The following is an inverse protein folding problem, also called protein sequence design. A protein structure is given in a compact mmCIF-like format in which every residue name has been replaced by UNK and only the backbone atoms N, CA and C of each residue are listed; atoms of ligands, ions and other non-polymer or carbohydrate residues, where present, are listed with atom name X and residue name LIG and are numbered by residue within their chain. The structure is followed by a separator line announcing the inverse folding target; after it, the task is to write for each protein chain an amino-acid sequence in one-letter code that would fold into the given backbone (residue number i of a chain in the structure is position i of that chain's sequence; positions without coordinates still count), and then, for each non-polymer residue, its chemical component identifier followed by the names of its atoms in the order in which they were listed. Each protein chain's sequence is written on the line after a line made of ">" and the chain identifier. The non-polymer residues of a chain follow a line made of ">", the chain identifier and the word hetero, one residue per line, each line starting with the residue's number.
data_IF_581014539648
#
_entry.id   IF_581014539648
#
_cell.length_a   1.000
_cell.length_b   1.000
_cell.length_c   1.000
_cell.angle_alpha   90.00
_cell.angle_beta   90.00
_cell.angle_gamma   90.00
#
_symmetry.space_group_name_H-M   'P 1'
#
loop_
_entity.id
_entity.type
_entity.pdbx_description
1 polymer ?
#
# COMPACT_ATOMS: atom_id res chain seq x y z
N UNK A 1 -10.87 -11.40 -18.09
CA UNK A 1 -11.29 -11.40 -16.54
C UNK A 1 -11.89 -9.88 -15.89
N UNK A 2 -11.89 -9.50 -14.44
CA UNK A 2 -11.66 -8.26 -14.16
C UNK A 2 -10.98 -8.03 -13.12
N UNK A 3 -9.74 -7.15 -13.09
CA UNK A 3 -8.88 -6.65 -11.87
C UNK A 3 -8.61 -5.34 -11.63
N UNK A 4 -8.25 -5.41 -10.40
CA UNK A 4 -7.92 -4.05 -10.22
C UNK A 4 -6.76 -3.82 -9.56
N UNK A 5 -6.31 -2.74 -9.82
CA UNK A 5 -4.64 -2.56 -9.64
C UNK A 5 -4.65 -1.90 -8.00
N UNK A 6 -3.73 -2.50 -7.56
CA UNK A 6 -3.07 -2.08 -5.96
C UNK A 6 -2.34 -1.12 -5.53
N UNK A 7 -1.01 -1.96 -6.66
CA UNK A 7 -0.03 -0.85 -6.47
C UNK A 7 0.06 -0.12 -7.29
N UNK A 8 -0.48 1.05 -6.61
CA UNK A 8 -0.97 1.92 -7.51
C UNK A 8 0.52 3.22 -7.29
N UNK A 9 1.24 3.20 -5.86
CA UNK A 9 2.14 4.10 -5.86
C UNK A 9 3.64 3.65 -5.59
N UNK A 10 3.61 2.16 -5.90
CA UNK A 10 4.98 1.73 -6.28
C UNK A 10 5.23 0.86 -7.15
N UNK A 11 6.19 0.24 -7.46
CA UNK A 11 6.46 -0.70 -8.75
C UNK A 11 7.83 -1.62 -8.40
N UNK A 12 7.49 -2.67 -8.42
CA UNK A 12 8.87 -3.69 -7.92
C UNK A 12 10.35 -2.76 -8.67
N UNK A 13 11.38 -3.26 -7.92
CA UNK A 13 12.68 -3.30 -8.64
C UNK A 13 12.33 -4.18 -9.79
N UNK A 14 13.43 -3.86 -10.91
CA UNK A 14 13.18 -4.42 -12.19
C UNK A 14 14.15 -5.53 -12.31
N UNK A 15 15.34 -5.87 -11.77
CA UNK A 15 16.12 -7.57 -11.63
C UNK A 15 16.87 -7.50 -10.27
N UNK A 16 17.20 -8.51 -10.13
CA UNK A 16 18.19 -8.51 -9.21
C UNK A 16 17.80 -8.78 -8.11
N UNK A 17 16.41 -9.16 -7.39
CA UNK A 17 16.16 -9.42 -6.27
C UNK A 17 14.68 -10.48 -6.21
N UNK A 18 14.71 -11.72 -5.95
CA UNK A 18 13.96 -12.73 -5.87
C UNK A 18 12.99 -12.53 -4.81
N UNK A 19 11.36 -12.16 -4.66
CA UNK A 19 11.12 -12.69 -3.53
C UNK A 19 10.94 -13.10 -2.50
N UNK A 20 10.67 -13.15 -1.54
CA UNK A 20 10.65 -13.78 -0.45
C UNK A 20 9.63 -14.09 0.29
N UNK A 21 8.82 -15.52 0.24
CA UNK A 21 8.00 -15.74 0.97
C UNK A 21 8.23 -16.55 2.39
N UNK A 22 7.28 -15.57 3.66
CA UNK A 22 7.40 -16.31 5.15
C UNK A 22 5.81 -16.67 5.08
N UNK A 23 5.65 -17.95 5.34
CA UNK A 23 4.43 -18.36 6.34
C UNK A 23 4.66 -18.48 7.65
N UNK A 24 3.53 -17.86 8.48
CA UNK A 24 3.56 -17.74 9.92
C UNK A 24 1.85 -18.17 10.47
N UNK A 25 1.23 -19.11 11.14
CA UNK A 25 0.46 -19.94 10.91
C UNK A 25 -0.56 -19.86 9.88
N UNK A 26 -1.53 -18.38 10.06
CA UNK A 26 -2.36 -18.62 8.93
C UNK A 26 -2.10 -17.35 7.82
N UNK A 27 -1.11 -16.54 8.45
CA UNK A 27 -0.52 -15.11 7.45
C UNK A 27 0.67 -15.58 6.71
N UNK A 28 0.89 -14.61 5.54
CA UNK A 28 2.16 -14.81 4.70
C UNK A 28 2.43 -13.48 4.67
N UNK A 29 3.70 -13.36 4.94
CA UNK A 29 4.24 -12.46 4.76
C UNK A 29 5.46 -11.89 3.24
N UNK A 30 5.29 -11.63 2.13
CA UNK A 30 5.77 -11.11 1.16
C UNK A 30 6.79 -10.22 1.55
N UNK A 31 8.22 -10.63 1.11
CA UNK A 31 9.27 -9.61 1.27
C UNK A 31 9.83 -9.58 -0.62
N UNK A 32 9.90 -7.85 -0.96
CA UNK A 32 10.32 -7.04 -1.81
C UNK A 32 10.41 -6.26 -2.11
N UNK A 33 11.64 -5.81 -2.63
CA UNK A 33 12.33 -4.48 -3.21
C UNK A 33 11.12 -3.81 -4.06
N UNK A 34 11.26 -2.42 -3.89
CA UNK A 34 10.69 -1.18 -5.01
C UNK A 34 11.65 -0.48 -6.01
N UNK A 35 11.08 -0.19 -6.84
CA UNK A 35 11.90 1.31 -7.81
C UNK A 35 11.75 2.71 -7.03
N UNK A 36 12.27 3.01 -7.29
CA UNK A 36 12.17 4.59 -6.84
C UNK A 36 11.93 5.23 -8.52
N UNK A 37 11.69 4.53 -9.84
CA UNK A 37 12.03 4.95 -10.60
C UNK A 37 10.72 6.31 -11.21
N UNK A 38 10.47 7.40 -10.73
CA UNK A 38 9.51 8.08 -11.05
C UNK A 38 8.88 8.87 -10.11
N UNK A 39 9.61 8.18 -8.70
CA UNK A 39 8.91 8.50 -7.52
C UNK A 39 9.88 8.82 -6.39
N UNK A 40 9.59 10.48 -6.56
CA UNK A 40 11.54 10.87 -5.59
C UNK A 40 11.37 10.66 -4.24
N UNK A 41 10.48 10.54 -3.42
CA UNK A 41 10.28 9.94 -2.26
C UNK A 41 10.63 8.57 -1.74
N UNK A 42 10.88 7.69 -2.77
CA UNK A 42 10.99 6.22 -2.55
C UNK A 42 12.29 6.07 -2.96
N UNK A 43 13.08 4.87 -1.93
CA UNK A 43 14.17 4.74 -2.36
C UNK A 43 14.51 3.48 -3.13
N UNK A 44 15.40 3.55 -3.90
CA UNK A 44 15.60 2.15 -4.98
C UNK A 44 16.28 1.42 -4.59
N UNK A 45 15.48 0.33 -4.30
CA UNK A 45 15.87 -1.24 -3.84
C UNK A 45 15.71 -1.05 -2.35
N UNK A 46 14.41 -0.14 -1.85
CA UNK A 46 14.02 -0.16 -0.62
C UNK A 46 13.39 -1.47 -0.08
N UNK A 47 13.72 -2.38 0.78
CA UNK A 47 12.78 -3.14 1.17
C UNK A 47 11.54 -3.08 1.89
N UNK A 48 10.00 -3.53 1.00
CA UNK A 48 8.98 -3.37 1.51
C UNK A 48 7.71 -4.91 1.30
N UNK A 49 7.21 -4.86 2.21
CA UNK A 49 6.13 -6.19 2.69
C UNK A 49 4.94 -5.86 2.45
N UNK A 50 4.05 -7.13 1.94
CA UNK A 50 3.05 -7.33 1.87
C UNK A 50 2.67 -8.65 2.54
N UNK A 51 1.95 -8.13 3.55
CA UNK A 51 1.59 -9.06 4.53
C UNK A 51 0.04 -8.85 4.28
N UNK A 52 -0.47 -10.78 3.92
CA UNK A 52 -1.56 -10.87 3.69
C UNK A 52 -2.44 -12.16 5.23
N UNK A 53 -3.38 -11.49 5.62
CA UNK A 53 -3.89 -12.32 6.61
C UNK A 53 -4.98 -13.60 5.88
N UNK A 54 -4.99 -14.59 6.81
CA UNK A 54 -6.38 -15.23 6.55
C UNK A 54 -5.91 -15.93 5.45
N UNK A 55 -4.69 -16.75 5.07
CA UNK A 55 -4.42 -16.93 3.60
C UNK A 55 -4.95 -18.56 3.03
N UNK A 56 -5.77 -18.89 2.64
CA UNK A 56 -6.25 -19.98 1.90
C UNK A 56 -4.94 -20.94 1.64
N UNK A 57 -4.30 -20.16 1.09
CA UNK A 57 -3.29 -20.84 0.43
C UNK A 57 -2.59 -19.92 -0.75
N UNK A 58 -1.46 -19.96 -1.55
CA UNK A 58 -0.66 -19.57 -2.54
C UNK A 58 0.01 -20.30 -3.01
N UNK A 59 1.13 -19.84 -4.45
CA UNK A 59 1.53 -20.36 -5.19
C UNK A 59 2.73 -19.19 -5.31
N UNK A 60 4.01 -19.73 -6.00
CA UNK A 60 5.04 -19.07 -6.89
C UNK A 60 5.65 -19.67 -7.91
N UNK A 61 5.27 -18.83 -9.04
CA UNK A 61 5.93 -19.85 -10.60
C UNK A 61 6.91 -18.87 -10.90
N UNK A 62 7.99 -19.35 -11.45
CA UNK A 62 8.97 -18.50 -11.60
C UNK A 62 9.16 -18.04 -13.30
N UNK A 63 9.08 -16.66 -13.54
CA UNK A 63 9.08 -16.54 -14.59
C UNK A 63 9.53 -15.19 -15.40
N UNK A 64 10.57 -14.98 -16.35
CA UNK A 64 10.76 -14.16 -17.33
C UNK A 64 10.06 -13.26 -17.68
N UNK A 65 11.02 -11.51 -17.46
CA UNK A 65 10.10 -10.56 -18.21
C UNK A 65 9.73 -10.98 -19.94
N UNK A 66 10.96 -12.20 -20.43
CA UNK A 66 9.84 -12.44 -21.93
C UNK A 66 9.11 -12.66 -22.21
N UNK A 67 9.25 -14.26 -21.06
CA UNK A 67 7.79 -14.96 -20.79
C UNK A 67 6.66 -14.35 -20.76
N UNK A 68 6.65 -13.31 -19.67
CA UNK A 68 5.75 -12.41 -19.09
C UNK A 68 5.30 -11.81 -20.67
N UNK A 69 5.92 -11.10 -21.17
CA UNK A 69 5.97 -10.20 -22.58
C UNK A 69 5.18 -11.04 -23.58
N UNK A 70 5.27 -12.75 -23.69
CA UNK A 70 4.53 -13.56 -24.17
C UNK A 70 3.13 -13.87 -23.99
N UNK A 71 2.82 -13.28 -22.60
CA UNK A 71 1.94 -14.11 -22.40
C UNK A 71 1.47 -15.51 -21.75
N UNK A 72 2.54 -15.76 -21.29
CA UNK A 72 3.10 -17.01 -20.55
C UNK A 72 2.59 -17.27 -19.01
N UNK A 73 1.36 -16.84 -18.61
CA UNK A 73 0.74 -16.86 -17.66
C UNK A 73 -0.76 -16.61 -18.16
N UNK A 74 -1.73 -17.13 -16.24
CA UNK A 74 -2.64 -17.78 -16.31
C UNK A 74 -3.55 -17.08 -17.14
N UNK A 75 -3.78 -16.01 -16.39
CA UNK A 75 -4.72 -14.65 -16.82
C UNK A 75 -4.57 -14.15 -18.00
N UNK A 76 -5.66 -13.19 -18.96
CA UNK A 76 -5.10 -13.00 -20.18
C UNK A 76 -6.17 -11.62 -20.36
N UNK A 77 -5.33 -10.70 -19.25
CA UNK A 77 -6.10 -9.13 -19.12
C UNK A 77 -5.15 -8.33 -19.63
N UNK A 78 -5.02 -7.57 -20.19
CA UNK A 78 -4.28 -6.53 -20.86
C UNK A 78 -4.31 -5.14 -19.84
N UNK A 79 -4.92 -5.26 -18.92
CA UNK A 79 -4.10 -4.13 -17.61
C UNK A 79 -3.21 -5.13 -16.43
N UNK A 80 -2.31 -6.45 -16.97
CA UNK A 80 -1.76 -6.89 -15.97
C UNK A 80 0.15 -5.93 -16.23
N UNK A 81 0.69 -5.16 -15.43
CA UNK A 81 1.46 -4.31 -15.75
C UNK A 81 2.86 -4.79 -14.49
N UNK A 82 3.69 -5.65 -15.05
CA UNK A 82 4.67 -6.22 -14.72
C UNK A 82 5.55 -5.11 -13.78
N UNK A 83 5.93 -5.74 -12.23
CA UNK A 83 6.21 -5.06 -10.72
C UNK A 83 4.76 -4.42 -10.33
N UNK A 84 3.34 -4.75 -10.69
CA UNK A 84 2.30 -4.55 -10.09
C UNK A 84 1.84 -5.54 -9.41
N UNK A 85 0.67 -5.24 -8.65
CA UNK A 85 0.06 -5.58 -7.40
C UNK A 85 -1.85 -5.58 -7.88
N UNK A 86 -2.39 -6.63 -8.27
CA UNK A 86 -3.69 -6.44 -8.43
C UNK A 86 -4.36 -7.73 -7.59
N UNK A 87 -6.24 -7.62 -8.03
CA UNK A 87 -6.95 -8.31 -7.02
C UNK A 87 -7.77 -8.46 -8.20
N UNK A 88 -7.93 -9.79 -8.43
CA UNK A 88 -8.60 -10.48 -9.35
C UNK A 88 -10.58 -10.80 -8.99
N UNK A 89 -11.41 -9.67 -9.09
CA UNK A 89 -12.44 -9.83 -9.27
C UNK A 89 -13.56 -11.02 -9.26
N UNK A 90 -13.12 -11.59 -9.91
CA UNK A 90 -13.55 -12.62 -10.51
C UNK A 90 -12.66 -14.25 -11.12
N UNK A 91 -12.48 -14.76 -10.39
CA UNK A 91 -11.33 -15.74 -10.17
C UNK A 91 -12.19 -16.91 -9.80
N UNK A 92 -12.13 -18.16 -10.61
CA UNK A 92 -12.31 -19.37 -10.33
C UNK A 92 -11.10 -20.22 -9.58
N UNK A 93 -10.68 -19.83 -8.29
CA UNK A 93 -9.62 -20.26 -7.73
C UNK A 93 -9.62 -21.50 -6.83
N UNK A 94 -11.37 -21.52 -6.71
CA UNK A 94 -11.48 -22.92 -5.78
C UNK A 94 -11.63 -24.21 -6.86
N UNK A 95 -11.50 -23.82 -7.94
CA UNK A 95 -12.27 -24.69 -9.44
C UNK A 95 -10.96 -24.88 -9.99
N UNK A 96 -10.05 -23.74 -10.60
CA UNK A 96 -8.99 -23.99 -10.84
C UNK A 96 -7.74 -23.33 -10.23
N UNK A 97 -7.22 -24.17 -9.11
CA UNK A 97 -5.83 -23.82 -8.26
C UNK A 97 -4.71 -23.24 -9.24
N UNK A 98 -4.12 -22.31 -8.75
CA UNK A 98 -3.02 -22.19 -9.45
C UNK A 98 -2.08 -23.91 -9.17
N UNK A 99 -0.82 -23.56 -10.46
CA UNK A 99 0.41 -24.91 -10.15
C UNK A 99 0.90 -24.29 -9.34
N UNK A 100 1.45 -26.03 -8.19
CA UNK A 100 1.93 -25.40 -7.30
C UNK A 100 1.36 -25.08 -6.36
N UNK A 101 0.11 -24.94 -5.94
CA UNK A 101 -0.99 -24.54 -5.03
C UNK A 101 -0.53 -25.30 -3.38
N UNK A 102 0.03 -24.33 -2.39
CA UNK A 102 0.19 -24.48 -1.53
C UNK A 102 -0.62 -23.95 -0.32
N UNK A 103 -1.26 -25.18 0.17
CA UNK A 103 -2.25 -24.83 1.17
C UNK A 103 -1.96 -24.50 2.59
N UNK A 104 -2.62 -23.34 3.27
CA UNK A 104 -2.03 -22.92 4.23
C UNK A 104 -3.12 -23.28 5.29
N UNK A 105 -4.65 -22.95 4.98
CA UNK A 105 -5.35 -22.88 6.17
C UNK A 105 -6.45 -24.11 5.33
N UNK A 106 -6.19 -25.25 5.70
CA UNK A 106 -7.39 -26.80 5.58
C UNK A 106 -8.78 -25.99 5.31
N UNK A 107 -9.46 -25.40 6.11
CA UNK A 107 -10.92 -25.25 5.66
C UNK A 107 -11.18 -23.97 6.23
N UNK A 108 -11.59 -22.83 4.80
CA UNK A 108 -11.63 -21.37 4.90
C UNK A 108 -12.83 -21.60 4.80
N UNK A 109 -13.82 -21.93 5.29
CA UNK A 109 -15.27 -21.70 5.64
C UNK A 109 -15.85 -20.90 6.42
N UNK A 110 -16.30 -19.67 5.85
CA UNK A 110 -16.49 -18.32 6.99
C UNK A 110 -15.63 -17.16 6.87
N UNK A 111 -14.37 -17.77 5.52
CA UNK A 111 -13.38 -16.37 5.47
C UNK A 111 -13.87 -15.68 3.82
N UNK A 112 -13.86 -14.68 4.18
CA UNK A 112 -14.28 -14.10 2.72
C UNK A 112 -12.86 -13.50 1.58
N UNK A 113 -12.51 -14.73 1.39
CA UNK A 113 -11.54 -14.90 0.15
C UNK A 113 -11.32 -14.17 -1.09
N UNK A 114 -10.25 -13.17 -1.49
CA UNK A 114 -10.09 -12.79 -2.48
C UNK A 114 -8.58 -13.25 -2.83
N UNK A 115 -8.24 -12.92 -4.33
CA UNK A 115 -7.75 -13.57 -5.08
C UNK A 115 -6.81 -12.50 -4.89
N UNK A 116 -5.50 -12.33 -4.94
CA UNK A 116 -4.18 -11.22 -5.24
C UNK A 116 -3.44 -12.01 -6.15
N UNK A 117 -2.48 -11.18 -7.08
CA UNK A 117 -1.58 -11.32 -7.75
C UNK A 117 -0.35 -10.44 -7.83
N UNK A 118 0.48 -11.06 -7.48
CA UNK A 118 1.84 -10.00 -7.33
C UNK A 118 3.03 -10.45 -8.69
N UNK A 119 3.16 -9.46 -9.32
CA UNK A 119 4.11 -9.75 -10.80
C UNK A 119 5.46 -8.87 -10.33
N UNK A 120 6.18 -9.95 -9.82
CA UNK A 120 7.75 -9.65 -9.14
C UNK A 120 8.56 -9.80 -10.06
N UNK A 121 9.96 -9.30 -10.18
CA UNK A 121 10.73 -9.44 -11.41
C UNK A 121 11.12 -10.84 -11.77
N UNK A 122 11.46 -11.54 -10.75
CA UNK A 122 11.26 -13.23 -11.70
C UNK A 122 10.11 -14.51 -11.34
N UNK A 123 9.51 -14.29 -10.50
CA UNK A 123 8.27 -14.84 -10.05
C UNK A 123 6.89 -14.01 -9.92
N UNK A 124 5.71 -14.69 -9.96
CA UNK A 124 4.60 -14.97 -10.38
C UNK A 124 4.43 -15.02 -8.87
N UNK A 125 3.14 -14.48 -7.79
CA UNK A 125 2.85 -14.87 -6.68
C UNK A 125 1.30 -14.63 -6.57
N UNK A 126 0.81 -15.93 -6.40
CA UNK A 126 -0.73 -16.24 -6.41
C UNK A 126 -0.92 -16.10 -5.00
N UNK A 127 -1.87 -15.30 -4.35
CA UNK A 127 -2.16 -15.27 -3.26
C UNK A 127 -3.42 -15.37 -2.80
N UNK A 128 -4.09 -16.36 -2.21
CA UNK A 128 -5.62 -16.32 -1.62
C UNK A 128 -5.85 -16.48 -0.37
N UNK A 129 -6.21 -15.06 0.33
CA UNK A 129 -6.21 -14.60 1.72
C UNK A 129 -7.38 -14.00 1.81
N UNK A 130 -7.60 -13.42 3.18
CA UNK A 130 -9.08 -12.59 3.14
C UNK A 130 -8.86 -10.89 3.39
N UNK A 131 -7.58 -10.48 3.35
CA UNK A 131 -7.18 -9.06 3.34
C UNK A 131 -5.57 -8.97 2.95
N UNK A 132 -5.20 -7.52 2.68
CA UNK A 132 -3.96 -7.96 2.87
C UNK A 132 -3.23 -6.31 3.31
N UNK A 133 -1.97 -5.98 3.90
CA UNK A 133 -1.17 -4.85 4.24
C UNK A 133 0.13 -4.50 4.07
N UNK A 134 -0.06 -3.40 2.85
CA UNK A 134 1.14 -2.78 2.54
C UNK A 134 2.31 -2.27 3.52
N UNK A 135 3.22 -2.73 3.81
CA UNK A 135 4.20 -1.67 4.49
C UNK A 135 5.79 -1.68 4.40
N UNK A 136 6.33 -0.76 4.93
CA UNK A 136 7.89 -0.40 4.59
C UNK A 136 8.91 -1.18 5.62
N UNK A 137 10.26 -1.79 5.53
CA UNK A 137 10.86 -2.31 6.14
C UNK A 137 11.19 -1.18 7.96
N UNK A 138 11.48 -0.16 7.59
CA UNK A 138 11.81 0.75 8.07
C UNK A 138 10.41 2.02 8.03
N UNK A 139 9.28 1.38 9.15
CA UNK A 139 8.11 2.50 9.41
C UNK A 139 7.89 3.70 9.29
N UNK A 140 7.64 4.65 8.06
CA UNK A 140 7.70 5.98 7.83
C UNK A 140 6.83 6.33 9.24
N UNK A 141 5.71 5.31 9.35
CA UNK A 141 5.04 6.32 10.94
C UNK A 141 6.13 6.51 12.35
N UNK A 142 6.90 5.20 12.61
CA UNK A 142 7.73 5.44 13.59
C UNK A 142 8.82 6.35 13.52
N UNK A 143 9.67 6.43 11.84
CA UNK A 143 10.85 7.47 11.84
C UNK A 143 9.31 8.71 11.88
N UNK A 144 8.45 9.19 11.55
CA UNK A 144 7.66 10.57 11.72
C UNK A 144 7.81 10.69 13.57
N UNK A 145 6.80 9.80 13.73
CA UNK A 145 6.69 10.17 15.64
C UNK A 145 8.17 10.34 16.56
N UNK A 146 9.17 9.74 16.19
CA UNK A 146 10.59 9.85 16.47
C UNK A 146 10.96 11.35 16.21
N UNK A 147 10.61 12.14 15.09
CA UNK A 147 10.65 13.38 14.82
C UNK A 147 10.24 14.29 15.30
N UNK A 148 8.46 13.96 15.26
CA UNK A 148 7.26 14.60 15.85
C UNK A 148 6.60 14.10 16.53
N UNK A 149 6.99 13.76 17.92
CA UNK A 149 6.72 12.99 19.37
C UNK A 149 5.20 12.98 19.66
N UNK A 150 4.62 14.40 18.86
CA UNK A 150 3.03 14.13 19.37
C UNK A 150 2.21 13.67 18.00
N UNK A 151 2.99 13.35 17.04
CA UNK A 151 2.15 13.03 16.35
C UNK A 151 0.94 13.26 15.24
N UNK A 152 0.31 14.40 15.76
CA UNK A 152 -0.96 15.05 15.15
C UNK A 152 -0.97 15.27 13.77
N UNK A 153 0.01 15.65 12.88
CA UNK A 153 -0.56 14.83 11.61
C UNK A 153 -0.22 13.23 11.13
N UNK A 154 -0.18 12.66 12.21
CA UNK A 154 -0.11 11.15 11.56
C UNK A 154 -1.48 10.96 11.63
N UNK A 155 -1.99 11.72 13.32
CA UNK A 155 -3.31 11.19 13.72
C UNK A 155 -4.40 12.04 12.69
N UNK A 156 -4.04 13.22 12.24
CA UNK A 156 -5.18 13.65 11.46
C UNK A 156 -5.03 13.26 9.79
N UNK A 157 -3.92 12.67 9.56
CA UNK A 157 -3.81 12.07 8.25
C UNK A 157 -4.53 10.34 8.47
N UNK A 158 -4.43 9.71 9.34
CA UNK A 158 -4.90 8.26 9.65
C UNK A 158 -6.00 8.25 9.97
N UNK A 159 -6.77 9.27 10.36
CA UNK A 159 -8.06 9.22 10.15
C UNK A 159 -8.74 9.67 9.03
N UNK A 160 -8.18 10.87 8.36
CA UNK A 160 -8.89 11.32 7.02
C UNK A 160 -9.26 9.95 5.84
N UNK A 161 -8.26 9.39 6.05
CA UNK A 161 -7.45 7.91 5.27
C UNK A 161 -8.88 7.28 5.67
N UNK A 162 -9.16 7.01 7.05
CA UNK A 162 -10.28 6.07 6.99
C UNK A 162 -11.85 6.30 6.19
N UNK A 163 -11.99 7.85 6.11
CA UNK A 163 -13.11 8.30 6.13
C UNK A 163 -13.38 8.64 4.48
N UNK A 164 -12.21 9.10 3.87
CA UNK A 164 -11.88 10.03 2.36
C UNK A 164 -10.76 8.98 1.32
N UNK A 165 -11.46 8.50 0.36
CA UNK A 165 -10.39 7.92 -0.63
C UNK A 165 -9.56 9.11 -0.97
N UNK A 166 -10.14 10.24 -1.43
CA UNK A 166 -10.36 11.49 -2.33
C UNK A 166 -9.40 12.93 -1.24
N UNK A 167 -8.46 13.16 -2.19
CA UNK A 167 -8.38 14.53 -1.09
C UNK A 167 -8.78 15.37 -2.48
N UNK A 168 -9.87 16.73 -1.56
CA UNK A 168 -10.64 17.57 -2.34
C UNK A 168 -10.66 18.86 -1.23
N UNK A 169 -10.92 19.48 -1.81
CA UNK A 169 -11.44 21.19 -1.05
C UNK A 169 -12.71 20.68 -0.14
N UNK A 170 -13.65 20.16 0.14
CA UNK A 170 -14.68 19.56 0.34
C UNK A 170 -14.65 18.82 1.31
N UNK A 171 -13.79 17.59 1.21
CA UNK A 171 -13.65 16.42 1.91
C UNK A 171 -12.61 17.36 3.16
N UNK A 172 -11.60 17.90 2.57
CA UNK A 172 -10.71 18.17 3.58
C UNK A 172 -11.62 19.44 4.44
N UNK A 173 -12.11 20.36 4.42
CA UNK A 173 -13.54 21.21 4.71
C UNK A 173 -14.10 20.12 5.88
N UNK A 174 -14.84 19.26 4.97
CA UNK A 174 -15.80 18.25 6.06
C UNK A 174 -14.74 17.72 6.94
N UNK A 175 -13.75 17.16 7.36
CA UNK A 175 -13.16 16.31 7.60
C UNK A 175 -12.22 17.34 8.98
N UNK A 176 -11.82 18.14 8.50
CA UNK A 176 -11.27 19.31 9.65
C UNK A 176 -11.78 19.86 10.25
N UNK A 177 -13.41 20.38 9.91
CA UNK A 177 -14.54 20.65 11.28
C UNK A 177 -15.21 19.23 12.06
N UNK A 178 -14.78 17.97 11.49
CA UNK A 178 -15.15 16.80 11.87
C UNK A 178 -13.77 16.95 13.31
N UNK A 179 -12.91 16.55 12.76
CA UNK A 179 -11.49 16.68 13.42
C UNK A 179 -11.52 17.54 14.68
N UNK A 180 -11.84 19.25 13.97
CA UNK A 180 -12.10 20.02 15.35
C UNK A 180 -13.05 19.88 16.45
N UNK A 181 -14.11 19.22 16.10
CA UNK A 181 -15.04 18.29 17.01
C UNK A 181 -14.68 17.46 17.96
N UNK A 182 -13.93 16.25 17.24
CA UNK A 182 -12.75 15.10 18.14
C UNK A 182 -12.38 15.76 19.29
N UNK A 183 -11.20 16.78 18.81
CA UNK A 183 -10.35 17.00 18.75
C UNK A 183 -10.15 18.22 19.67
N UNK A 184 -9.75 18.51 21.02
CA UNK A 184 -10.17 19.58 21.65
C UNK A 184 -9.79 21.12 20.56
N UNK A 185 -10.55 22.08 20.47
CA UNK A 185 -10.04 23.01 19.27
C UNK A 185 -8.68 23.83 19.55
N UNK A 186 -8.29 23.72 20.73
CA UNK A 186 -7.23 23.80 21.56
C UNK A 186 -5.65 22.94 20.88
N UNK A 187 -6.02 22.26 20.19
CA UNK A 187 -5.20 21.14 19.59
C UNK A 187 -4.93 21.56 18.01
N UNK A 188 -5.50 21.85 17.54
CA UNK A 188 -5.13 22.41 16.00
C UNK A 188 -3.94 23.30 16.04
N UNK A 189 -3.78 24.08 16.57
CA UNK A 189 -2.99 24.83 16.76
C UNK A 189 -1.59 24.13 16.67
N UNK A 190 -1.46 23.52 17.24
CA UNK A 190 -0.12 22.27 17.87
C UNK A 190 -0.05 21.52 16.35
N UNK A 191 -1.06 21.20 15.60
CA UNK A 191 -1.17 20.37 14.45
C UNK A 191 -0.60 21.39 13.37
N UNK A 192 -0.70 22.70 13.35
CA UNK A 192 -0.17 23.80 12.48
C UNK A 192 1.12 24.03 12.74
N UNK A 193 1.53 24.10 13.66
CA UNK A 193 3.24 24.01 14.06
C UNK A 193 3.75 23.12 13.59
N UNK A 194 3.38 21.86 13.49
CA UNK A 194 4.16 21.02 13.61
C UNK A 194 4.26 20.58 11.92
N UNK A 195 2.90 20.90 11.41
CA UNK A 195 2.92 21.14 9.82
C UNK A 195 4.39 21.96 9.22
N UNK A 196 3.75 23.40 9.88
CA UNK A 196 5.43 24.14 9.30
C UNK A 196 6.86 23.61 9.96
N UNK A 197 6.69 22.84 10.67
CA UNK A 197 8.01 22.36 11.18
C UNK A 197 8.72 21.52 10.01
N UNK A 198 7.69 20.50 9.55
CA UNK A 198 7.28 20.03 8.34
C UNK A 198 8.05 20.06 7.26
N UNK A 199 7.46 21.18 6.94
CA UNK A 199 7.89 21.76 5.59
C UNK A 199 9.47 22.33 5.35
N UNK A 200 9.05 23.37 6.97
CA UNK A 200 10.52 23.77 7.20
C UNK A 200 11.62 22.35 7.40
N UNK A 201 11.83 21.42 7.97
CA UNK A 201 12.62 20.49 7.65
C UNK A 201 12.79 19.80 6.75
N UNK A 202 11.76 19.90 5.38
CA UNK A 202 11.69 19.56 4.49
C UNK A 202 11.34 17.56 4.09
N UNK A 203 10.53 17.36 5.11
CA UNK A 203 10.21 16.03 5.69
C UNK A 203 8.94 15.67 4.74
N UNK A 204 8.90 16.35 3.71
CA UNK A 204 7.61 15.59 2.74
C UNK A 204 7.02 14.25 1.89
N UNK A 205 8.42 14.18 2.10
CA UNK A 205 8.46 12.94 1.13
C UNK A 205 8.22 11.32 2.53
N UNK A 206 8.61 11.92 3.82
CA UNK A 206 8.66 10.63 4.88
C UNK A 206 6.87 10.86 5.32
N UNK A 207 6.22 11.82 5.01
CA UNK A 207 4.82 12.00 5.39
C UNK A 207 4.35 11.27 3.76
N UNK A 208 4.74 11.24 2.74
CA UNK A 208 3.92 10.84 1.39
C UNK A 208 4.18 9.38 1.92
N UNK A 209 5.24 8.78 1.87
CA UNK A 209 5.75 7.32 2.19
C UNK A 209 4.64 7.03 3.51
N UNK A 210 4.33 7.34 4.40
CA UNK A 210 3.15 7.10 5.77
C UNK A 210 1.92 7.13 4.89
N UNK A 211 1.61 8.24 4.41
CA UNK A 211 0.18 8.04 3.59
C UNK A 211 0.01 6.88 2.92
N UNK A 212 1.35 6.68 1.68
CA UNK A 212 1.05 5.04 1.36
C UNK A 212 0.96 3.88 1.84
N UNK A 213 1.27 4.32 2.84
CA UNK A 213 0.86 3.07 3.53
C UNK A 213 -0.40 2.72 4.63
N UNK A 214 -1.04 3.63 4.26
CA UNK A 214 -2.31 3.96 4.88
C UNK A 214 -3.69 3.68 3.63
N UNK A 215 -3.56 4.28 2.16
CA UNK A 215 -4.32 4.11 1.52
C UNK A 215 -3.72 3.73 -0.01
N UNK A 216 -4.54 2.74 -0.87
CA UNK A 216 -4.08 2.30 -1.90
C UNK A 216 -5.19 3.69 -2.81
N UNK A 217 -5.28 4.91 -2.93
CA UNK A 217 -5.19 5.71 -3.38
C UNK A 217 -3.91 6.11 -3.76
N UNK A 218 -4.54 7.09 -5.26
CA UNK A 218 -3.28 7.74 -6.35
C UNK A 218 -2.86 8.82 -5.67
N UNK A 219 -2.57 9.17 -4.42
CA UNK A 219 -2.10 10.30 -3.31
C UNK A 219 -0.74 10.56 -3.80
N UNK A 220 -0.52 11.77 -4.38
CA UNK A 220 0.39 12.66 -4.76
C UNK A 220 1.32 13.82 -3.96
N UNK A 221 2.41 14.10 -4.36
CA UNK A 221 3.45 14.86 -3.62
C UNK A 221 2.23 16.28 -3.88
N UNK A 222 1.81 17.00 -4.86
CA UNK A 222 0.71 17.27 -5.30
C UNK A 222 -0.07 18.18 -4.39
N UNK A 223 -0.94 16.42 -4.26
CA UNK A 223 -1.93 16.61 -3.29
C UNK A 223 -1.85 16.75 -1.83
N UNK A 224 -0.69 16.01 -1.38
CA UNK A 224 -0.60 16.59 0.34
C UNK A 224 0.22 17.53 0.48
N UNK A 225 0.80 18.54 -0.52
CA UNK A 225 1.06 20.13 -0.66
C UNK A 225 -0.22 20.46 -0.61
N UNK A 226 -1.27 20.23 -1.06
CA UNK A 226 -2.86 20.91 -0.75
C UNK A 226 -3.24 20.70 0.61
N UNK A 227 -2.72 19.51 0.76
CA UNK A 227 -3.28 19.06 2.53
C UNK A 227 -2.38 20.11 3.51
N UNK A 228 -1.02 20.00 3.78
CA UNK A 228 -0.61 20.75 4.20
C UNK A 228 -0.86 22.42 4.37
N UNK A 229 -1.04 22.66 3.19
CA UNK A 229 -0.97 24.36 2.84
C UNK A 229 -2.69 24.75 3.45
N UNK A 230 -3.60 23.85 3.33
CA UNK A 230 -5.08 23.45 4.21
C UNK A 230 -5.16 23.62 5.65
N UNK A 231 -4.59 22.59 5.94
CA UNK A 231 -4.34 22.70 7.41
C UNK A 231 -3.41 24.41 8.28
N UNK A 232 -2.36 24.33 7.28
CA UNK A 232 -1.81 26.06 7.64
C UNK A 232 -2.62 27.25 7.79
N UNK A 233 -3.40 27.02 7.00
CA UNK A 233 -4.19 28.00 6.62
C UNK A 233 -6.00 28.12 6.88
N UNK A 234 -6.24 27.17 7.64
CA UNK A 234 -7.67 26.96 8.42
C UNK A 234 -7.59 27.27 9.49
N UNK A 235 -8.73 28.35 9.62
CA UNK A 235 -8.83 29.11 10.75
C UNK A 235 -10.70 29.03 11.43
#
# INVERSE_FOLDING_TARGET
>A
MKSTALAINWKTAKEGFTPSIDVLDTDLKLNFKISSEGISYLQEDEPVFLNFQNVYGYSSTNITAEAYNQGAYRWKEDDLQWGGFIELKKSNFLQNPPTHFQQVIKNPKGLKLRHFVFFGPEQIIECIAEDYKFSFENDPQEALEAKYPKAYLNYYLSLFFTHFENVNAENLRMFTDLYLQLTKRKDFPLLQDEVKAIEKNKDAGLVLKYVHSLTQSKFTEKQLKEVLKYIVQYK
#
